data_IF_515992757380
#
_entry.id   IF_515992757380
#
_cell.length_a   1.000
_cell.length_b   1.000
_cell.length_c   1.000
_cell.angle_alpha   90.00
_cell.angle_beta   90.00
_cell.angle_gamma   90.00
#
_symmetry.space_group_name_H-M   'P 1'
#
loop_
_entity.id
_entity.type
_entity.pdbx_description
1 polymer ?
#
# COMPACT_ATOMS: atom_id res chain seq x y z
N UNK A 1 -12.32 14.94 -2.19
CA UNK A 1 -13.22 13.57 -1.94
C UNK A 1 -13.42 11.95 -2.97
N UNK A 2 -12.97 11.45 -2.61
CA UNK A 2 -13.29 10.38 -3.86
C UNK A 2 -14.28 9.17 -3.01
N UNK A 3 -15.59 8.84 -3.86
CA UNK A 3 -15.86 7.49 -3.51
C UNK A 3 -15.34 6.36 -4.44
N UNK A 4 -15.31 5.39 -3.00
CA UNK A 4 -14.93 3.83 -3.96
C UNK A 4 -15.98 3.14 -3.45
N UNK A 5 -16.83 2.33 -4.52
CA UNK A 5 -17.38 1.86 -4.68
C UNK A 5 -17.68 0.39 -4.62
N UNK A 6 -18.05 -0.77 -3.61
CA UNK A 6 -17.86 -1.99 -3.64
C UNK A 6 -19.18 -2.84 -4.25
N UNK A 7 -19.36 -2.62 -5.51
CA UNK A 7 -20.86 -3.40 -5.96
C UNK A 7 -20.57 -4.57 -6.47
N UNK A 8 -20.63 -5.80 -5.80
CA UNK A 8 -20.40 -7.14 -6.27
C UNK A 8 -20.84 -7.26 -8.13
N UNK A 9 -21.97 -6.64 -8.33
CA UNK A 9 -22.73 -6.50 -9.58
C UNK A 9 -21.42 -5.97 -10.93
N UNK A 10 -20.40 -5.52 -10.29
CA UNK A 10 -19.23 -5.04 -11.43
C UNK A 10 -18.14 -5.80 -11.07
N UNK A 11 -18.10 -6.64 -10.52
CA UNK A 11 -16.55 -7.26 -10.30
C UNK A 11 -16.85 -8.61 -11.53
N UNK A 12 -15.47 -8.52 -11.84
CA UNK A 12 -15.08 -9.25 -12.83
C UNK A 12 -14.32 -10.36 -11.95
N UNK A 13 -14.68 -11.70 -12.18
CA UNK A 13 -14.69 -12.97 -11.20
C UNK A 13 -13.09 -12.79 -11.26
N UNK A 14 -12.30 -12.39 -10.32
CA UNK A 14 -10.54 -12.52 -10.52
C UNK A 14 -9.59 -13.34 -9.52
N UNK A 15 -9.88 -12.70 -7.97
CA UNK A 15 -8.54 -12.92 -7.34
C UNK A 15 -8.97 -13.73 -6.05
N UNK A 16 -10.15 -14.08 -5.41
CA UNK A 16 -10.46 -14.69 -4.36
C UNK A 16 -11.43 -15.47 -4.15
N UNK A 17 -12.79 -15.28 -5.49
CA UNK A 17 -14.02 -16.43 -5.47
C UNK A 17 -13.91 -16.17 -6.42
N UNK A 18 -14.84 -17.55 -6.58
CA UNK A 18 -16.11 -17.45 -7.89
C UNK A 18 -16.80 -16.90 -8.06
N UNK A 19 -17.24 -16.32 -6.51
CA UNK A 19 -18.45 -15.39 -6.34
C UNK A 19 -18.09 -13.74 -5.65
N UNK A 20 -18.05 -13.12 -6.39
CA UNK A 20 -17.96 -11.61 -6.79
C UNK A 20 -18.41 -10.97 -5.62
N UNK A 21 -19.66 -11.63 -4.65
CA UNK A 21 -19.99 -10.75 -3.18
C UNK A 21 -19.22 -10.95 -2.29
N UNK A 22 -18.20 -12.05 -2.02
CA UNK A 22 -17.19 -12.29 -1.28
C UNK A 22 -16.01 -11.60 -1.39
N UNK A 23 -15.78 -11.59 -3.28
CA UNK A 23 -15.05 -10.61 -2.86
C UNK A 23 -14.47 -9.01 -2.31
N UNK A 24 -16.16 -8.67 -3.08
CA UNK A 24 -16.26 -7.04 -2.92
C UNK A 24 -16.62 -6.48 -1.20
N UNK A 25 -17.08 -7.98 -0.64
CA UNK A 25 -16.97 -8.05 1.08
C UNK A 25 -15.61 -7.76 1.28
N UNK A 26 -14.93 -8.87 0.85
CA UNK A 26 -13.20 -8.94 1.25
C UNK A 26 -12.58 -7.53 0.92
N UNK A 27 -12.75 -7.19 0.12
CA UNK A 27 -12.13 -5.58 0.11
C UNK A 27 -12.51 -4.40 0.33
N UNK A 28 -13.99 -3.99 0.78
CA UNK A 28 -14.65 -3.32 1.67
C UNK A 28 -14.39 -3.53 3.16
N UNK A 29 -14.27 -4.72 3.79
CA UNK A 29 -14.15 -5.02 5.14
C UNK A 29 -12.40 -4.67 4.75
N UNK A 30 -11.55 -5.21 4.59
CA UNK A 30 -10.44 -5.16 4.85
C UNK A 30 -10.02 -3.61 4.83
N UNK A 31 -9.99 -2.97 3.42
CA UNK A 31 -9.59 -1.48 3.24
C UNK A 31 -10.22 -0.46 4.39
N UNK A 32 -11.64 -0.68 4.83
CA UNK A 32 -12.01 -0.26 5.48
C UNK A 32 -11.19 -0.10 7.33
N UNK A 33 -11.19 -1.20 7.10
CA UNK A 33 -10.04 -1.72 8.88
C UNK A 33 -8.85 -1.41 8.73
N UNK A 34 -7.89 -1.26 7.58
CA UNK A 34 -6.72 -0.65 7.42
C UNK A 34 -6.21 1.15 7.34
N UNK A 35 -7.43 1.46 6.78
CA UNK A 35 -7.39 2.79 7.21
C UNK A 35 -8.00 3.39 8.65
N UNK A 36 -9.00 2.55 9.17
CA UNK A 36 -9.08 2.39 10.47
C UNK A 36 -7.71 2.26 11.10
N UNK A 37 -7.01 1.18 11.29
CA UNK A 37 -5.85 0.78 11.58
C UNK A 37 -4.58 1.99 11.86
N UNK A 38 -4.59 2.42 10.29
CA UNK A 38 -3.40 3.49 10.29
C UNK A 38 -3.57 4.85 10.09
N UNK A 39 -5.27 5.49 11.11
CA UNK A 39 -4.78 6.74 11.66
C UNK A 39 -3.52 7.34 11.25
N UNK A 40 -2.38 7.52 12.23
CA UNK A 40 -1.19 7.90 11.88
C UNK A 40 -0.45 8.69 10.83
N UNK A 41 -0.75 7.86 9.54
CA UNK A 41 -0.68 8.06 8.40
C UNK A 41 -1.22 8.20 7.04
N UNK A 42 -2.74 8.82 7.66
CA UNK A 42 -3.58 9.34 6.93
C UNK A 42 -3.07 10.90 6.44
N UNK A 43 -3.39 10.67 4.90
CA UNK A 43 -2.60 12.48 4.78
C UNK A 43 -1.38 12.55 4.20
N UNK A 44 -0.48 11.42 4.68
CA UNK A 44 1.05 11.34 4.35
C UNK A 44 1.20 10.84 3.65
N UNK A 45 1.16 9.10 3.72
CA UNK A 45 1.61 8.26 3.02
C UNK A 45 0.62 7.01 2.34
N UNK A 46 -0.69 7.06 2.92
CA UNK A 46 -2.30 7.12 2.54
C UNK A 46 -3.36 8.08 2.93
N UNK A 47 -4.07 7.88 1.76
CA UNK A 47 -5.11 8.93 1.79
C UNK A 47 -5.89 9.24 3.57
N UNK A 48 -6.17 10.19 3.32
CA UNK A 48 -7.17 10.57 4.86
C UNK A 48 -8.50 9.26 4.41
N UNK A 49 -9.40 9.16 5.32
CA UNK A 49 -10.20 8.18 5.66
C UNK A 49 -11.66 8.92 6.09
N UNK A 50 -12.22 9.07 5.50
CA UNK A 50 -13.71 10.05 5.41
C UNK A 50 -14.91 9.44 6.48
N UNK A 51 -14.96 7.86 5.85
CA UNK A 51 -15.94 6.95 6.74
C UNK A 51 -16.05 5.75 5.84
N UNK A 52 -16.68 4.74 6.48
CA UNK A 52 -17.28 3.95 5.57
C UNK A 52 -18.96 3.64 5.56
N UNK A 53 -19.57 3.78 4.55
CA UNK A 53 -20.75 4.15 4.22
C UNK A 53 -21.24 2.59 3.06
N UNK A 54 -22.78 3.04 3.54
CA UNK A 54 -24.19 2.06 3.03
C UNK A 54 -24.99 2.68 1.91
N UNK A 55 -25.00 2.39 0.76
CA UNK A 55 -25.55 3.47 -0.69
C UNK A 55 -27.34 2.37 -0.31
N UNK A 56 -27.99 2.87 -0.83
CA UNK A 56 -28.96 2.22 -1.50
C UNK A 56 -29.38 2.50 -3.29
N UNK A 57 -29.35 2.16 -3.73
CA UNK A 57 -29.16 1.70 -5.36
C UNK A 57 -30.44 1.73 -5.55
N UNK A 58 -31.41 1.58 -6.46
CA UNK A 58 -32.27 1.38 -7.28
C UNK A 58 -31.92 2.00 -9.07
N UNK A 59 -32.06 0.68 -10.04
CA UNK A 59 -31.54 1.37 -11.16
C UNK A 59 -32.76 1.54 -11.65
N UNK A 60 -33.23 2.69 -12.80
CA UNK A 60 -33.86 2.93 -13.44
C UNK A 60 -34.79 1.79 -13.77
N UNK A 61 -36.02 1.47 -14.06
CA UNK A 61 -36.52 0.52 -14.67
C UNK A 61 -36.67 -0.68 -13.45
N UNK A 62 -36.03 -0.53 -12.44
CA UNK A 62 -35.95 -1.69 -11.68
C UNK A 62 -37.02 -1.44 -10.35
N UNK A 63 -37.55 -2.67 -9.98
CA UNK A 63 -38.51 -2.84 -8.55
C UNK A 63 -37.65 -3.22 -7.10
N UNK A 64 -36.29 -3.87 -8.14
CA UNK A 64 -35.24 -4.14 -6.56
C UNK A 64 -34.63 -3.04 -6.49
N UNK A 65 -34.01 -3.03 -4.88
CA UNK A 65 -33.63 -1.80 -4.31
C UNK A 65 -31.72 -2.84 -3.66
N UNK A 66 -30.48 -2.65 -4.30
CA UNK A 66 -29.63 -3.06 -4.00
C UNK A 66 -29.40 -2.41 -2.51
N UNK A 67 -28.12 -2.87 -1.81
CA UNK A 67 -27.07 -1.88 -0.58
C UNK A 67 -25.27 -2.62 -1.31
N UNK A 68 -25.31 -1.62 -1.47
CA UNK A 68 -23.95 -1.10 -2.17
C UNK A 68 -22.94 -0.51 -0.81
N UNK A 69 -22.08 -0.88 -0.42
CA UNK A 69 -21.04 -0.65 0.52
C UNK A 69 -19.85 0.64 -0.77
N UNK A 70 -19.27 1.51 0.40
CA UNK A 70 -18.43 2.14 -0.01
C UNK A 70 -17.96 2.57 0.66
N UNK A 71 -16.66 3.73 0.82
CA UNK A 71 -15.65 4.65 1.64
C UNK A 71 -15.76 5.47 1.04
N UNK A 72 -15.26 6.45 2.16
CA UNK A 72 -15.59 8.12 0.93
C UNK A 72 -13.72 8.38 1.80
N UNK A 73 -12.99 8.56 0.73
CA UNK A 73 -11.35 8.97 0.90
C UNK A 73 -10.64 10.67 0.45
N UNK A 74 -9.61 10.81 0.58
CA UNK A 74 -9.35 11.97 0.34
C UNK A 74 -8.85 11.78 -1.33
N UNK A 75 -8.93 12.63 -2.03
CA UNK A 75 -8.98 13.15 -2.98
C UNK A 75 -7.75 13.12 -3.61
N UNK A 76 -6.50 12.39 -4.01
CA UNK A 76 -5.20 12.74 -4.19
C UNK A 76 -4.65 13.24 -5.88
N UNK A 77 -4.35 14.77 -5.51
CA UNK A 77 -4.06 15.25 -6.86
C UNK A 77 -2.84 15.13 -7.66
N UNK A 78 -2.76 13.90 -8.42
CA UNK A 78 -1.87 13.44 -8.54
C UNK A 78 -1.67 12.47 -9.59
N UNK A 79 -0.96 11.65 -10.00
CA UNK A 79 -0.84 10.62 -11.18
C UNK A 79 -0.10 9.66 -10.57
N UNK A 80 -0.99 7.96 -10.80
CA UNK A 80 -0.05 6.93 -10.89
C UNK A 80 1.43 6.99 -11.42
N UNK A 81 1.80 6.32 -10.44
CA UNK A 81 3.10 5.99 -10.81
C UNK A 81 3.96 5.36 -12.36
N UNK A 82 2.36 4.21 -12.57
CA UNK A 82 2.91 3.61 -14.06
C UNK A 82 2.50 4.48 -14.96
N UNK A 83 2.04 5.56 -14.93
CA UNK A 83 1.70 6.67 -15.89
C UNK A 83 2.42 7.93 -16.04
N UNK A 84 3.91 7.80 -15.33
CA UNK A 84 5.01 8.83 -15.18
C UNK A 84 6.19 8.33 -15.79
N UNK A 85 6.73 8.87 -16.52
CA UNK A 85 7.85 8.80 -17.52
C UNK A 85 9.10 8.81 -16.50
N UNK A 86 9.77 7.53 -15.84
CA UNK A 86 10.80 8.19 -14.98
C UNK A 86 11.86 9.22 -15.08
N UNK A 87 12.22 8.97 -16.36
CA UNK A 87 13.10 9.99 -16.97
C UNK A 87 13.23 11.23 -16.95
N UNK A 88 11.90 11.93 -16.66
CA UNK A 88 11.49 13.01 -16.50
C UNK A 88 12.00 13.75 -15.32
N UNK A 89 11.99 12.93 -14.38
CA UNK A 89 12.80 13.10 -12.48
C UNK A 89 14.36 12.97 -12.89
N UNK A 90 14.92 14.09 -11.99
CA UNK A 90 16.29 13.67 -11.79
C UNK A 90 16.33 12.42 -10.42
N UNK A 91 17.52 11.89 -10.84
CA UNK A 91 17.94 10.71 -9.67
C UNK A 91 17.56 11.45 -8.68
N UNK A 92 17.97 12.39 -7.95
CA UNK A 92 17.70 12.48 -6.92
C UNK A 92 15.65 12.70 -6.29
N UNK A 93 15.24 12.83 -7.42
CA UNK A 93 13.99 12.93 -6.74
C UNK A 93 13.49 11.69 -7.02
N UNK A 94 13.67 10.62 -7.82
CA UNK A 94 13.25 9.26 -8.08
C UNK A 94 14.11 8.53 -6.62
N UNK A 95 15.62 9.16 -6.05
CA UNK A 95 15.53 8.21 -5.00
C UNK A 95 14.84 9.19 -3.34
N UNK A 96 14.48 10.05 -3.70
CA UNK A 96 13.37 10.89 -2.47
C UNK A 96 11.84 10.41 -2.74
N UNK A 97 11.39 10.03 -3.88
CA UNK A 97 10.12 8.71 -4.22
C UNK A 97 10.62 7.79 -3.48
N UNK A 98 11.23 6.86 -3.94
CA UNK A 98 11.35 5.51 -3.28
C UNK A 98 12.11 5.69 -2.31
N UNK A 99 12.49 6.40 -1.56
CA UNK A 99 12.82 6.55 0.26
C UNK A 99 11.16 6.63 0.54
N UNK A 100 10.10 7.41 0.27
CA UNK A 100 8.63 7.59 0.73
C UNK A 100 7.95 6.36 0.59
N UNK A 101 8.25 5.44 -0.40
CA UNK A 101 7.58 4.09 -0.63
C UNK A 101 7.94 3.23 0.00
N UNK A 102 9.29 3.47 0.36
CA UNK A 102 10.03 2.35 1.77
C UNK A 102 9.60 2.42 2.90
N UNK A 103 9.24 3.73 3.53
CA UNK A 103 9.10 4.29 4.44
C UNK A 103 7.75 4.09 4.74
N UNK A 104 6.55 4.31 3.91
CA UNK A 104 5.26 3.78 3.68
C UNK A 104 4.67 2.41 4.05
N UNK A 105 5.32 1.97 2.74
CA UNK A 105 5.27 0.53 3.49
C UNK A 105 5.82 -0.41 4.50
N UNK A 106 6.96 0.09 5.15
CA UNK A 106 7.58 -0.20 6.49
C UNK A 106 6.67 -0.14 7.58
N UNK A 107 5.93 1.03 7.43
CA UNK A 107 4.93 1.65 8.62
C UNK A 107 3.87 0.86 8.72
N UNK A 108 3.44 0.61 7.41
CA UNK A 108 1.91 -0.54 6.75
C UNK A 108 2.51 -1.74 7.79
N UNK A 109 3.77 -2.15 7.09
CA UNK A 109 4.18 -3.76 7.57
C UNK A 109 4.11 -3.79 9.12
N UNK A 110 5.32 -2.78 9.73
CA UNK A 110 4.95 -2.74 11.68
C UNK A 110 3.75 -2.44 12.11
N UNK A 111 2.49 -2.38 11.29
CA UNK A 111 1.51 -2.42 11.62
C UNK A 111 0.51 -3.90 11.21
N UNK A 112 1.57 -4.94 10.99
CA UNK A 112 0.53 -6.36 10.34
C UNK A 112 -0.19 -5.77 9.49
N UNK A 113 0.27 -5.24 8.60
CA UNK A 113 -0.35 -4.73 7.06
C UNK A 113 0.56 -5.50 5.82
N UNK A 114 0.15 -6.66 5.41
CA UNK A 114 0.78 -6.97 4.01
C UNK A 114 0.28 -6.33 3.00
N UNK A 115 1.04 -5.32 1.65
CA UNK A 115 0.38 -4.79 0.57
C UNK A 115 0.62 -6.13 -0.20
N UNK A 116 -0.65 -6.72 -0.86
CA UNK A 116 -0.52 -7.98 -1.71
C UNK A 116 -0.88 -7.52 -2.97
N UNK A 117 -1.19 -6.35 -3.34
CA UNK A 117 -1.72 -5.69 -4.86
C UNK A 117 -0.63 -4.35 -4.53
N UNK A 118 1.03 -3.98 -4.15
CA UNK A 118 1.90 -3.44 -4.15
C UNK A 118 2.59 -3.47 -5.73
N UNK A 119 1.81 -2.50 -6.63
CA UNK A 119 2.42 -2.01 -7.49
C UNK A 119 2.33 -0.76 -7.94
N UNK A 120 2.89 -0.33 -9.06
CA UNK A 120 3.63 1.73 -9.40
C UNK A 120 2.12 1.63 -9.68
N UNK A 121 1.10 1.18 -10.41
CA UNK A 121 -0.54 1.44 -10.47
C UNK A 121 -1.32 2.23 -9.13
N UNK A 122 -0.88 1.79 -8.11
CA UNK A 122 -1.19 2.26 -6.63
C UNK A 122 -0.56 2.63 -6.12
N UNK A 123 0.40 3.46 -6.56
CA UNK A 123 1.59 4.68 -5.91
C UNK A 123 1.37 5.96 -6.67
N UNK A 124 0.72 7.07 -6.14
CA UNK A 124 0.21 8.44 -6.60
C UNK A 124 1.39 9.44 -6.29
N UNK A 125 1.68 9.80 -7.42
CA UNK A 125 2.67 10.90 -7.13
C UNK A 125 1.90 12.03 -7.32
N UNK A 126 1.93 12.82 -6.40
CA UNK A 126 1.10 14.55 -5.98
C UNK A 126 2.15 14.77 -6.07
N UNK A 127 2.14 16.42 -7.14
CA UNK A 127 2.94 17.44 -6.60
C UNK A 127 2.78 18.29 -5.33
N UNK A 128 3.60 18.56 -4.57
CA UNK A 128 4.16 19.44 -3.40
C UNK A 128 4.25 20.91 -4.00
N UNK A 129 2.99 21.69 -4.02
CA UNK A 129 3.23 23.22 -3.77
C UNK A 129 3.50 23.82 -2.47
N UNK A 130 3.64 23.13 -1.41
CA UNK A 130 4.09 23.74 -0.16
C UNK A 130 6.18 23.40 -0.24
N UNK A 131 6.58 22.44 -0.85
CA UNK A 131 8.07 22.03 -0.58
C UNK A 131 8.88 23.41 -1.98
N UNK A 132 9.48 24.40 -1.62
CA UNK A 132 10.49 25.35 -2.52
C UNK A 132 11.16 24.22 -2.47
N UNK A 133 11.36 24.60 -4.52
CA UNK A 133 12.10 23.33 -5.35
C UNK A 133 11.39 22.19 -5.79
N UNK A 134 10.27 21.68 -5.79
CA UNK A 134 9.14 21.15 -6.29
C UNK A 134 9.06 19.89 -6.20
N UNK A 135 8.97 19.99 -4.43
CA UNK A 135 8.79 18.23 -3.74
C UNK A 135 7.38 17.64 -4.38
N UNK A 136 7.46 15.98 -3.92
CA UNK A 136 6.18 15.34 -4.17
C UNK A 136 6.06 14.56 -2.89
N UNK A 137 4.56 13.86 -2.79
CA UNK A 137 4.33 13.71 -1.53
C UNK A 137 3.65 11.79 -2.47
N UNK A 138 4.27 11.04 -2.01
CA UNK A 138 3.96 9.77 -2.52
C UNK A 138 2.93 9.45 -1.58
N UNK A 139 1.22 8.71 -2.16
CA UNK A 139 0.63 8.74 -1.63
C UNK A 139 0.30 6.75 -2.24
N UNK A 140 0.11 5.85 -0.87
CA UNK A 140 -0.29 4.30 -1.49
C UNK A 140 -1.71 4.04 -1.63
N UNK A 141 -2.64 4.08 -2.42
CA UNK A 141 -3.53 4.02 -2.71
C UNK A 141 -4.21 2.39 -2.94
N UNK A 142 -5.45 2.01 -3.19
CA UNK A 142 -6.02 0.80 -3.06
C UNK A 142 -5.94 -0.08 -2.06
N UNK A 143 -6.46 -0.17 -0.83
CA UNK A 143 -5.89 -1.09 -0.07
C UNK A 143 -6.83 -2.27 0.17
N UNK A 144 -7.61 -2.69 -1.21
CA UNK A 144 -8.71 -3.60 -1.11
C UNK A 144 -7.83 -5.22 -1.02
N UNK A 145 -7.09 -5.88 -1.28
CA UNK A 145 -6.71 -6.78 -1.52
C UNK A 145 -5.61 -7.14 -0.32
N UNK A 146 -5.11 -6.07 0.38
CA UNK A 146 -4.09 -6.20 1.54
C UNK A 146 -4.80 -6.86 2.44
N UNK A 147 -3.42 -7.56 3.08
CA UNK A 147 -4.09 -8.37 4.03
C UNK A 147 -3.58 -7.90 5.90
N UNK A 148 -4.50 -8.19 6.20
CA UNK A 148 -4.21 -7.80 7.97
C UNK A 148 -3.36 -8.81 8.58
N UNK A 149 -2.12 -8.72 8.64
CA UNK A 149 -0.76 -9.87 8.92
C UNK A 149 0.22 -9.64 8.44
N UNK A 150 1.12 -10.32 8.92
CA UNK A 150 2.34 -10.38 8.61
C UNK A 150 2.81 -11.74 6.62
N UNK A 151 1.75 -12.14 6.97
CA UNK A 151 2.01 -13.66 5.72
C UNK A 151 0.52 -13.12 4.98
N UNK A 152 0.48 -14.10 4.05
CA UNK A 152 -0.46 -14.39 2.80
C UNK A 152 -1.66 -14.71 3.38
N UNK A 153 -1.23 -15.60 4.54
CA UNK A 153 -2.33 -16.77 5.41
C UNK A 153 -2.34 -16.10 6.89
N UNK A 154 -2.89 -15.26 7.07
CA UNK A 154 -2.97 -14.77 8.47
C UNK A 154 -3.73 -15.45 9.44
N UNK A 155 -4.62 -16.47 8.94
CA UNK A 155 -4.92 -17.45 10.03
C UNK A 155 -4.42 -18.69 10.32
N UNK A 156 -3.21 -18.65 9.40
CA UNK A 156 -1.88 -20.21 9.33
C UNK A 156 -1.15 -19.57 10.62
N UNK A 157 -1.83 -19.36 11.99
CA UNK A 157 -0.92 -18.87 12.86
C UNK A 157 0.74 -19.49 13.27
N UNK A 158 0.47 -20.28 13.42
CA UNK A 158 2.28 -21.30 13.11
C UNK A 158 3.17 -20.65 11.96
N UNK A 159 2.69 -20.21 10.96
CA UNK A 159 3.19 -19.72 9.85
C UNK A 159 3.29 -18.13 10.15
N UNK A 160 2.38 -17.42 10.54
CA UNK A 160 2.53 -16.15 11.13
C UNK A 160 3.09 -15.62 11.81
N UNK A 161 3.59 -16.50 13.24
CA UNK A 161 4.12 -16.14 14.42
C UNK A 161 5.76 -16.34 13.75
N UNK A 162 6.09 -16.85 12.72
CA UNK A 162 7.75 -16.88 12.42
C UNK A 162 7.87 -15.72 12.17
N UNK A 163 6.80 -14.88 11.85
CA UNK A 163 7.08 -13.20 10.56
C UNK A 163 7.31 -12.05 11.82
N UNK A 164 7.20 -12.57 13.14
CA UNK A 164 7.70 -11.82 14.15
C UNK A 164 5.97 -10.24 13.97
N UNK A 165 4.83 -10.82 14.24
CA UNK A 165 3.96 -9.74 14.17
C UNK A 165 3.75 -8.69 15.68
N UNK A 166 3.41 -7.86 15.22
CA UNK A 166 3.96 -6.56 15.92
C UNK A 166 4.75 -6.18 16.40
N UNK A 167 6.03 -6.34 15.70
CA UNK A 167 7.34 -6.31 15.79
C UNK A 167 7.84 -5.17 14.34
N UNK A 168 8.49 -4.26 14.83
CA UNK A 168 8.92 -3.51 13.65
C UNK A 168 10.38 -4.59 13.31
N UNK A 169 10.42 -4.16 11.55
CA UNK A 169 11.53 -4.98 10.40
C UNK A 169 11.88 -3.68 10.08
N UNK A 170 13.16 -3.62 10.05
CA UNK A 170 13.85 -2.77 8.90
C UNK A 170 13.89 -2.97 8.03
N UNK A 171 13.65 -1.57 6.79
CA UNK A 171 13.78 -1.42 5.61
C UNK A 171 15.28 -1.96 5.31
N UNK A 172 16.39 -2.04 5.64
CA UNK A 172 17.40 -3.25 5.29
C UNK A 172 17.45 -4.61 5.02
N UNK A 173 16.66 -5.32 5.87
CA UNK A 173 15.99 -6.62 5.98
C UNK A 173 15.23 -6.79 4.49
N UNK A 174 13.88 -5.87 4.97
CA UNK A 174 12.36 -6.33 4.11
C UNK A 174 12.42 -5.93 2.60
N UNK A 175 13.73 -4.38 2.20
CA UNK A 175 14.06 -4.44 1.02
C UNK A 175 15.08 -4.49 0.35
N UNK A 176 15.99 -5.70 0.76
CA UNK A 176 17.09 -5.79 0.54
C UNK A 176 17.26 -6.32 -1.07
N UNK A 177 18.10 -6.40 -2.05
CA UNK A 177 17.92 -7.08 -3.05
C UNK A 177 17.25 -8.62 -3.29
N UNK A 178 17.73 -9.58 -2.15
CA UNK A 178 17.63 -10.80 -2.25
C UNK A 178 15.86 -10.77 -2.43
N UNK A 179 15.47 -10.08 -1.93
CA UNK A 179 13.80 -10.22 -1.32
C UNK A 179 12.78 -9.55 -3.11
N UNK A 180 13.57 -8.86 -3.72
CA UNK A 180 13.07 -8.48 -5.29
C UNK A 180 11.76 -7.38 -5.10
N UNK A 181 11.74 -6.80 -4.39
CA UNK A 181 10.49 -6.06 -3.95
C UNK A 181 10.86 -4.21 -4.99
N UNK A 182 12.02 -4.43 -4.58
CA UNK A 182 12.59 -3.09 -5.91
C UNK A 182 12.63 -3.51 -7.10
N UNK A 183 12.59 -5.26 -7.14
CA UNK A 183 12.01 -4.64 -8.76
C UNK A 183 11.39 -4.36 -9.76
N UNK A 184 10.22 -4.13 -8.23
CA UNK A 184 8.52 -3.57 -8.76
C UNK A 184 8.86 -2.16 -9.30
N UNK A 185 10.09 -1.48 -9.58
CA UNK A 185 10.55 -0.22 -9.57
C UNK A 185 11.74 -0.13 -10.39
N UNK A 186 12.24 -0.87 -10.66
CA UNK A 186 13.34 -1.27 -12.02
C UNK A 186 13.76 0.16 -12.97
N UNK A 187 12.33 0.36 -13.27
CA UNK A 187 12.67 1.60 -14.40
C UNK A 187 12.64 2.79 -13.61
N UNK A 188 12.46 3.09 -12.15
CA UNK A 188 13.05 4.05 -11.42
C UNK A 188 14.56 4.21 -10.73
N UNK A 189 15.29 3.37 -11.08
CA UNK A 189 15.90 2.92 -10.23
C UNK A 189 17.74 3.00 -11.52
N UNK A 190 18.51 3.63 -11.83
CA UNK A 190 19.13 3.30 -12.27
C UNK A 190 20.84 4.20 -11.49
N UNK A 191 20.73 3.54 -10.10
CA UNK A 191 21.92 3.14 -9.08
C UNK A 191 22.09 2.08 -8.22
N UNK A 192 23.47 1.93 -7.69
CA UNK A 192 23.61 0.57 -7.10
C UNK A 192 22.34 0.61 -5.80
N UNK A 193 21.02 -0.13 -5.75
CA UNK A 193 19.88 -0.13 -4.61
C UNK A 193 20.66 -0.85 -3.59
N UNK A 194 21.28 -1.62 -3.29
CA UNK A 194 21.64 -2.18 -2.07
C UNK A 194 22.62 -0.96 -1.25
N UNK A 195 23.55 -0.35 -2.03
CA UNK A 195 24.54 0.56 -1.45
C UNK A 195 23.62 1.52 -1.27
N UNK A 196 22.47 2.35 -1.94
CA UNK A 196 21.61 3.00 -1.34
C UNK A 196 20.94 3.04 -0.41
N UNK A 197 20.05 1.86 -0.07
CA UNK A 197 19.32 1.13 1.07
C UNK A 197 20.05 1.35 1.92
N UNK A 198 21.31 0.49 1.95
CA UNK A 198 22.30 0.90 3.17
C UNK A 198 22.95 2.01 4.12
N UNK A 199 22.44 2.72 3.04
CA UNK A 199 23.36 4.20 3.37
C UNK A 199 21.98 5.07 3.51
N UNK A 200 20.82 4.89 3.18
CA UNK A 200 19.53 5.66 3.81
C UNK A 200 19.14 5.43 5.02
N UNK A 201 18.91 3.85 5.46
CA UNK A 201 18.23 2.84 6.54
C UNK A 201 19.58 2.56 7.60
N UNK A 202 20.52 3.26 7.42
CA UNK A 202 22.08 2.76 8.10
C UNK A 202 21.19 2.64 9.98
N UNK A 203 20.68 3.75 10.20
CA UNK A 203 20.45 3.97 11.46
C UNK A 203 19.59 3.04 11.91
N UNK A 204 18.30 1.82 11.20
CA UNK A 204 17.47 1.15 11.64
C UNK A 204 18.54 0.08 11.73
N UNK A 205 19.97 -0.37 11.34
CA UNK A 205 20.35 -1.40 11.89
C UNK A 205 21.05 -1.96 12.99
N UNK A 206 20.85 -0.94 14.05
CA UNK A 206 21.15 -1.27 15.56
C UNK A 206 19.86 -1.97 16.02
N UNK A 207 18.23 -2.01 15.49
CA UNK A 207 17.36 -2.73 15.94
C UNK A 207 17.38 -4.05 15.57
N UNK A 208 18.04 -4.55 14.63
CA UNK A 208 17.96 -5.60 14.13
C UNK A 208 18.40 -6.56 14.72
N UNK A 209 17.59 -7.68 15.06
CA UNK A 209 17.93 -8.88 15.69
C UNK A 209 18.32 -9.57 14.77
N UNK A 210 19.18 -11.19 16.02
CA UNK A 210 19.56 -12.01 14.95
C UNK A 210 18.84 -12.77 14.26
N UNK A 211 17.49 -12.98 15.14
CA UNK A 211 16.62 -13.98 14.87
C UNK A 211 15.92 -13.40 13.41
N UNK A 212 16.25 -11.99 13.17
CA UNK A 212 15.56 -11.13 12.32
C UNK A 212 16.91 -11.22 11.13
N UNK A 213 17.97 -11.37 11.08
CA UNK A 213 18.80 -11.27 10.50
C UNK A 213 18.84 -12.98 9.85
N UNK A 214 18.80 -14.04 10.26
CA UNK A 214 18.66 -15.18 10.11
C UNK A 214 17.35 -15.64 8.95
N UNK A 215 15.87 -15.06 9.57
CA UNK A 215 14.81 -15.09 8.57
C UNK A 215 14.65 -14.43 7.42
N UNK A 216 15.61 -12.90 7.20
CA UNK A 216 16.22 -12.33 6.16
C UNK A 216 17.28 -12.46 5.39
N UNK A 217 18.09 -13.19 6.01
CA UNK A 217 19.18 -13.67 5.35
C UNK A 217 19.25 -13.78 3.70
#
# INVERSE_FOLDING_TARGET
IVAKFYDPTYYEIEYLSDNPFVEADYEYSHESAIYTRCSEIQGTSIPRFFGSYTLRITRPGEQTTRLVRLILIEYINGMPMSQLIPGTFTRQQRQSILRQIVDAESALYAKDILLRDFHQRNIVIEPSEVKEGGGVRVVIIDQGLSTIGRTWRPWDKEYEDQWFPGVYISPLLRWRVSYGRHEKFEDWIDWQWQDWLEMEWKDTEAVITEAQRLLWS
#
